data_IF_901491438047
#
_entry.id   IF_901491438047
#
_cell.length_a   1.000
_cell.length_b   1.000
_cell.length_c   1.000
_cell.angle_alpha   90.00
_cell.angle_beta   90.00
_cell.angle_gamma   90.00
#
_symmetry.space_group_name_H-M   'P 1'
#
loop_
_entity.id
_entity.type
_entity.pdbx_description
1 polymer ?
#
# COMPACT_ATOMS: atom_id res chain seq x y z
N UNK A 1 17.63 -13.83 2.06
CA UNK A 1 16.85 -13.84 3.08
C UNK A 1 16.66 -12.46 3.92
N UNK A 2 15.65 -11.50 4.29
CA UNK A 2 15.21 -10.66 5.16
C UNK A 2 15.65 -11.42 6.54
N UNK A 3 16.53 -11.37 7.34
CA UNK A 3 16.53 -11.77 9.17
C UNK A 3 14.81 -11.44 9.55
N UNK A 4 13.87 -10.35 8.96
CA UNK A 4 12.76 -11.01 9.85
C UNK A 4 11.68 -11.61 8.89
N UNK A 5 12.22 -12.03 8.06
CA UNK A 5 10.99 -12.91 7.05
C UNK A 5 11.23 -14.48 8.49
N UNK A 6 12.31 -14.45 8.11
CA UNK A 6 13.31 -15.65 9.31
C UNK A 6 12.37 -15.84 10.80
N UNK A 7 12.69 -14.76 11.21
CA UNK A 7 11.50 -14.62 12.50
C UNK A 7 10.08 -14.50 12.80
N UNK A 8 9.81 -14.00 11.55
CA UNK A 8 8.30 -14.29 11.64
C UNK A 8 7.94 -15.55 11.09
N UNK A 9 8.62 -16.76 10.45
CA UNK A 9 8.60 -17.89 10.39
C UNK A 9 8.32 -18.88 11.96
N UNK A 10 8.98 -18.05 12.64
CA UNK A 10 9.50 -18.41 14.24
C UNK A 10 8.10 -18.43 14.81
N UNK A 11 7.64 -17.48 14.61
CA UNK A 11 6.34 -16.47 15.41
C UNK A 11 5.31 -18.13 15.57
N UNK A 12 4.87 -18.79 16.72
CA UNK A 12 4.24 -20.04 16.92
C UNK A 12 2.45 -19.61 16.54
N UNK A 13 1.98 -20.42 16.27
CA UNK A 13 0.24 -20.23 15.40
C UNK A 13 0.35 -19.31 14.01
N UNK A 14 0.38 -18.44 13.93
CA UNK A 14 0.45 -16.96 12.88
C UNK A 14 1.72 -17.58 11.78
N UNK A 15 2.97 -17.73 12.29
CA UNK A 15 3.89 -17.80 11.72
C UNK A 15 4.06 -19.14 11.05
N UNK A 16 4.04 -19.92 11.74
CA UNK A 16 3.66 -21.52 11.19
C UNK A 16 2.33 -21.63 9.87
N UNK A 17 1.22 -21.26 10.67
CA UNK A 17 0.35 -21.14 9.20
C UNK A 17 0.26 -20.34 8.16
N UNK A 18 1.19 -19.13 8.29
CA UNK A 18 1.31 -18.51 7.00
C UNK A 18 3.00 -19.60 6.11
N UNK A 19 3.76 -20.03 6.83
CA UNK A 19 4.54 -21.11 6.34
C UNK A 19 4.40 -21.78 5.57
N UNK A 20 3.24 -22.95 6.40
CA UNK A 20 2.73 -23.66 5.43
C UNK A 20 1.69 -23.44 4.48
N UNK A 21 0.74 -22.15 4.59
CA UNK A 21 0.28 -21.92 3.25
C UNK A 21 1.14 -21.88 2.43
N UNK A 22 2.01 -21.41 2.71
CA UNK A 22 3.27 -20.39 1.24
C UNK A 22 3.83 -21.82 0.82
N UNK A 23 4.49 -22.95 1.60
CA UNK A 23 4.98 -23.64 0.99
C UNK A 23 4.60 -25.50 0.93
N UNK A 24 3.57 -25.74 1.62
CA UNK A 24 2.73 -26.60 2.00
C UNK A 24 2.20 -27.43 0.88
N UNK A 25 1.27 -27.98 0.50
CA UNK A 25 0.40 -28.73 -0.21
C UNK A 25 -0.47 -27.79 -0.63
N UNK A 26 -1.50 -28.11 -1.51
CA UNK A 26 -2.30 -26.95 -2.59
C UNK A 26 -3.71 -26.79 -1.96
N UNK A 27 -3.75 -27.48 -0.57
CA UNK A 27 -5.24 -27.62 0.26
C UNK A 27 -4.31 -26.89 1.24
N UNK A 28 -3.27 -26.61 1.71
CA UNK A 28 -2.94 -25.73 3.04
C UNK A 28 -3.45 -24.33 3.26
N UNK A 29 -3.65 -23.81 2.24
CA UNK A 29 -4.39 -22.53 1.91
C UNK A 29 -5.65 -22.58 3.00
N UNK A 30 -6.52 -23.71 2.44
CA UNK A 30 -7.56 -23.71 3.27
C UNK A 30 -7.78 -24.06 4.68
N UNK A 31 -6.46 -24.69 4.76
CA UNK A 31 -6.59 -24.91 6.42
C UNK A 31 -5.77 -23.44 7.07
N UNK A 32 -5.40 -22.70 6.42
CA UNK A 32 -4.71 -21.60 6.78
C UNK A 32 -5.84 -20.45 6.89
N UNK A 33 -6.88 -20.46 6.01
CA UNK A 33 -8.53 -19.84 6.06
C UNK A 33 -8.96 -20.41 7.38
N UNK A 34 -9.49 -21.76 7.47
CA UNK A 34 -10.09 -22.30 8.74
C UNK A 34 -9.48 -21.79 9.95
N UNK A 35 -8.13 -22.02 10.44
CA UNK A 35 -7.71 -21.59 11.20
C UNK A 35 -7.19 -20.04 12.00
N UNK A 36 -7.59 -19.45 10.45
CA UNK A 36 -7.55 -17.84 10.86
C UNK A 36 -8.75 -17.47 11.32
N UNK A 37 -10.00 -17.89 10.73
CA UNK A 37 -11.45 -17.71 11.37
C UNK A 37 -11.65 -18.11 12.58
N UNK A 38 -11.02 -19.65 12.83
CA UNK A 38 -11.22 -20.15 14.49
C UNK A 38 -10.40 -19.46 15.46
N UNK A 39 -9.32 -18.71 14.86
CA UNK A 39 -9.00 -18.07 15.99
C UNK A 39 -9.59 -16.58 16.40
N UNK A 40 -10.16 -16.01 15.34
CA UNK A 40 -10.58 -15.34 15.30
C UNK A 40 -11.95 -15.47 16.19
N UNK A 41 -12.86 -16.27 15.53
CA UNK A 41 -13.63 -16.53 16.75
C UNK A 41 -13.03 -16.70 18.17
N UNK A 42 -12.41 -17.54 18.52
CA UNK A 42 -12.17 -17.65 19.85
C UNK A 42 -11.10 -16.49 20.61
N UNK A 43 -10.59 -15.69 19.80
CA UNK A 43 -10.54 -14.19 20.63
C UNK A 43 -11.69 -13.10 20.41
N UNK A 44 -12.24 -13.17 19.27
CA UNK A 44 -13.85 -12.58 19.75
C UNK A 44 -14.31 -13.17 20.87
N UNK A 45 -14.58 -14.59 21.32
CA UNK A 45 -15.20 -15.09 22.70
C UNK A 45 -14.20 -14.98 24.00
N UNK A 46 -13.32 -14.44 23.52
CA UNK A 46 -12.23 -14.24 25.07
C UNK A 46 -12.30 -12.99 24.99
N UNK A 47 -11.89 -11.81 24.03
CA UNK A 47 -11.67 -10.60 24.43
C UNK A 47 -13.30 -9.73 24.46
N UNK A 48 -14.32 -10.34 23.58
CA UNK A 48 -15.62 -9.48 22.79
C UNK A 48 -15.63 -8.56 22.17
N UNK A 49 -16.33 -8.32 22.03
CA UNK A 49 -16.41 -6.79 21.18
C UNK A 49 -15.33 -6.02 20.87
N UNK A 50 -14.74 -5.74 21.89
CA UNK A 50 -13.85 -4.32 21.95
C UNK A 50 -12.60 -5.02 20.84
N UNK A 51 -12.66 -6.29 20.66
CA UNK A 51 -11.31 -7.02 19.89
C UNK A 51 -11.84 -6.46 18.01
N UNK A 52 -13.48 -6.63 18.10
CA UNK A 52 -14.11 -6.50 16.76
C UNK A 52 -13.77 -4.82 15.93
N UNK A 53 -14.12 -3.93 17.37
CA UNK A 53 -13.78 -2.67 17.61
C UNK A 53 -12.35 -2.24 16.65
N UNK A 54 -11.37 -2.70 18.09
CA UNK A 54 -9.96 -2.26 17.19
C UNK A 54 -9.19 -3.15 16.47
N UNK A 55 -9.95 -4.21 15.45
CA UNK A 55 -9.39 -4.30 14.50
C UNK A 55 -10.08 -3.56 13.32
N UNK A 56 -11.45 -3.14 13.42
CA UNK A 56 -11.95 -2.09 12.79
C UNK A 56 -11.06 -0.95 12.29
N UNK A 57 -11.32 -0.56 13.95
CA UNK A 57 -10.12 0.94 13.84
C UNK A 57 -8.93 1.08 13.28
N UNK A 58 -8.60 -0.40 13.23
CA UNK A 58 -6.89 -0.58 12.60
C UNK A 58 -6.84 -0.55 11.12
N UNK A 59 -7.74 -1.31 10.70
CA UNK A 59 -8.36 -1.60 9.11
C UNK A 59 -8.67 -0.19 8.58
N UNK A 60 -9.67 0.70 8.97
CA UNK A 60 -9.85 1.78 8.42
C UNK A 60 -8.53 2.84 8.48
N UNK A 61 -7.89 2.58 9.51
CA UNK A 61 -6.34 3.55 9.45
C UNK A 61 -5.63 3.04 8.06
N UNK A 62 -5.16 1.79 8.29
CA UNK A 62 -4.61 1.35 7.38
C UNK A 62 -5.48 1.59 5.76
N UNK A 63 -6.56 1.37 5.56
CA UNK A 63 -7.20 1.72 4.03
C UNK A 63 -7.06 3.13 3.79
N UNK A 64 -7.14 3.99 5.03
CA UNK A 64 -6.89 5.60 4.84
C UNK A 64 -5.63 5.80 4.34
N UNK A 65 -4.31 5.15 4.87
CA UNK A 65 -3.08 5.35 4.93
C UNK A 65 -2.86 4.73 3.53
N UNK A 66 -3.43 3.93 3.04
CA UNK A 66 -3.25 3.31 1.89
C UNK A 66 -3.33 3.50 0.92
N UNK A 67 -4.64 4.38 1.17
CA UNK A 67 -4.69 5.70 -0.04
C UNK A 67 -3.39 6.47 -0.02
N UNK A 68 -3.39 7.63 0.85
CA UNK A 68 -2.52 8.67 1.09
C UNK A 68 -1.10 7.51 0.56
N UNK A 69 -0.99 6.77 0.54
CA UNK A 69 0.80 5.87 -0.01
C UNK A 69 0.69 6.09 -1.48
N UNK A 70 -0.51 5.41 -2.07
CA UNK A 70 -0.82 5.00 -3.28
C UNK A 70 -1.04 6.20 -4.15
N UNK A 71 -1.69 7.46 -3.44
CA UNK A 71 -2.00 9.19 -3.95
C UNK A 71 -1.08 9.90 -3.53
N UNK A 72 0.11 9.63 -2.98
CA UNK A 72 0.98 10.62 -2.45
C UNK A 72 1.94 10.61 -4.00
N UNK A 73 2.25 9.86 -4.50
CA UNK A 73 2.73 9.89 -5.90
C UNK A 73 2.86 11.31 -6.62
N UNK A 74 1.35 11.39 -7.11
CA UNK A 74 0.76 12.31 -7.45
C UNK A 74 0.98 13.84 -6.74
N UNK A 75 0.58 13.72 -5.23
CA UNK A 75 1.11 15.22 -4.87
C UNK A 75 2.33 15.69 -4.79
N UNK A 76 3.25 14.86 -4.81
CA UNK A 76 5.11 14.89 -5.20
C UNK A 76 5.29 14.90 -6.31
N UNK A 77 4.33 14.52 -7.16
CA UNK A 77 5.36 14.70 -9.03
C UNK A 77 5.44 15.67 -9.10
N UNK A 78 6.59 16.40 -9.44
CA UNK A 78 7.31 17.34 -9.98
C UNK A 78 7.07 18.15 -11.31
N UNK A 79 6.23 16.89 -12.38
CA UNK A 79 6.13 17.51 -13.44
C UNK A 79 4.33 18.40 -13.47
N UNK A 80 3.55 18.26 -12.49
CA UNK A 80 2.39 19.18 -12.16
C UNK A 80 3.18 20.34 -11.49
N UNK A 81 4.56 20.46 -11.36
CA UNK A 81 4.66 22.52 -11.05
C UNK A 81 5.87 22.79 -12.41
N UNK A 82 6.13 21.67 -13.44
CA UNK A 82 6.28 23.24 -14.62
C UNK A 82 5.18 23.98 -14.77
N UNK A 83 5.85 25.63 -15.06
CA UNK A 83 4.56 26.56 -15.29
C UNK A 83 4.71 26.49 -16.93
N UNK A 84 4.03 27.22 -17.32
CA UNK A 84 4.22 27.72 -18.85
C UNK A 84 4.76 28.01 -19.18
N UNK A 85 5.86 27.82 -19.08
CA UNK A 85 7.35 28.63 -19.32
C UNK A 85 7.51 28.11 -21.03
N UNK A 86 7.07 26.90 -21.00
CA UNK A 86 7.27 26.26 -22.67
C UNK A 86 6.32 27.15 -23.89
N UNK A 87 5.13 27.41 -22.88
CA UNK A 87 4.09 27.94 -23.64
C UNK A 87 4.69 29.70 -24.19
N UNK A 88 5.29 29.76 -22.88
CA UNK A 88 5.92 31.64 -23.20
C UNK A 88 6.82 31.43 -24.39
N UNK A 89 7.93 30.43 -24.24
CA UNK A 89 8.77 30.49 -25.42
C UNK A 89 8.80 30.26 -26.62
N UNK A 90 7.47 29.19 -26.79
CA UNK A 90 7.13 28.90 -28.00
C UNK A 90 5.93 30.17 -28.54
N UNK A 91 5.57 31.17 -28.08
CA UNK A 91 5.33 32.56 -28.01
C UNK A 91 6.20 33.39 -28.45
N UNK A 92 7.29 33.37 -28.09
CA UNK A 92 7.98 34.76 -27.77
C UNK A 92 9.07 34.17 -29.56
N UNK A 93 9.29 33.12 -29.29
CA UNK A 93 9.75 32.59 -30.95
C UNK A 93 9.25 32.96 -31.96
N UNK A 94 8.03 33.04 -32.38
CA UNK A 94 7.14 33.77 -33.22
C UNK A 94 7.00 35.22 -33.45
N UNK A 95 7.46 35.70 -32.22
CA UNK A 95 7.41 37.73 -32.49
C UNK A 95 8.44 38.30 -32.70
N UNK A 96 9.73 37.03 -33.04
CA UNK A 96 10.82 37.96 -33.52
C UNK A 96 10.71 39.04 -35.09
N UNK A 97 10.39 40.00 -35.18
CA UNK A 97 10.01 40.60 -36.23
C UNK A 97 11.22 40.62 -37.25
N UNK A 98 11.45 40.58 -37.97
CA UNK A 98 12.31 40.27 -39.02
C UNK A 98 12.58 41.59 -39.47
N UNK A 99 13.87 42.35 -38.60
CA UNK A 99 14.03 43.59 -39.28
C UNK A 99 14.77 44.03 -40.36
N UNK A 100 13.82 44.46 -41.52
CA UNK A 100 14.13 44.80 -42.54
C UNK A 100 15.09 45.62 -42.74
N UNK A 101 16.38 44.97 -43.06
CA UNK A 101 17.72 45.79 -43.85
C UNK A 101 17.28 46.06 -44.98
N UNK A 102 17.30 47.76 -45.31
CA UNK A 102 16.98 48.86 -46.52
C UNK A 102 17.95 47.97 -47.78
#
# INVERSE_FOLDING_TARGET
MSFLKKAFYQIPVIGWLVKDAAHGSPEAPYFFLFNAVVVGAALIYTFGYPLVITVAVAGAFAGIAGLVVLTAGDAFDKRAKQPATDVRRAKTATVRPLKKAA
#
